data_IF_402441175323
#
_entry.id   IF_402441175323
#
_cell.length_a   1.000
_cell.length_b   1.000
_cell.length_c   1.000
_cell.angle_alpha   90.00
_cell.angle_beta   90.00
_cell.angle_gamma   90.00
#
_symmetry.space_group_name_H-M   'P 1'
#
loop_
_entity.id
_entity.type
_entity.pdbx_description
1 polymer ?
#
# COMPACT_ATOMS: atom_id res chain seq x y z
N UNK A 1 -28.37 9.92 -8.00
CA UNK A 1 -27.33 10.12 -6.81
C UNK A 1 -26.27 9.72 -7.46
N UNK A 2 -25.39 10.08 -7.17
CA UNK A 2 -23.85 10.06 -7.51
C UNK A 2 -23.80 8.57 -6.35
N UNK A 3 -23.18 7.19 -7.37
CA UNK A 3 -22.84 6.32 -6.50
C UNK A 3 -21.26 6.86 -5.80
N UNK A 4 -21.48 6.57 -4.35
CA UNK A 4 -20.79 6.74 -3.81
C UNK A 4 -19.83 5.26 -3.03
N UNK A 5 -18.40 5.52 -3.55
CA UNK A 5 -17.68 4.25 -3.47
C UNK A 5 -17.35 3.87 -1.79
N UNK A 6 -17.33 2.81 -1.57
CA UNK A 6 -17.17 1.99 -0.31
C UNK A 6 -15.90 1.42 -0.62
N UNK A 7 -14.80 1.72 0.18
CA UNK A 7 -13.47 1.62 0.68
C UNK A 7 -13.29 1.19 1.41
N UNK A 8 -13.40 -0.36 1.57
CA UNK A 8 -12.73 -1.39 2.94
C UNK A 8 -11.13 -0.99 3.22
N UNK A 9 -10.77 -0.56 4.59
CA UNK A 9 -9.51 -0.20 4.95
C UNK A 9 -8.73 -1.38 6.39
N UNK A 10 -8.12 -2.84 5.81
CA UNK A 10 -7.47 -3.19 6.41
C UNK A 10 -6.38 -2.70 7.34
N UNK A 11 -6.77 -2.21 8.34
CA UNK A 11 -5.36 -1.93 8.83
C UNK A 11 -4.84 -2.57 9.73
N UNK A 12 -3.25 -2.94 9.61
CA UNK A 12 -2.72 -3.76 10.32
C UNK A 12 -1.26 -3.09 11.52
N UNK A 13 -1.49 -1.55 10.98
CA UNK A 13 -0.07 -1.19 11.40
C UNK A 13 -0.24 -1.11 12.73
N UNK A 14 0.61 -0.72 13.53
CA UNK A 14 0.83 -1.10 15.08
C UNK A 14 0.01 0.25 15.84
N UNK A 15 -0.11 1.61 15.43
CA UNK A 15 -0.51 2.53 15.61
C UNK A 15 -1.60 3.14 14.84
N UNK A 16 -2.71 2.42 14.63
CA UNK A 16 -4.21 2.12 13.85
C UNK A 16 -4.63 3.22 13.29
N UNK A 17 -4.82 4.71 14.55
CA UNK A 17 -5.40 5.88 14.78
C UNK A 17 -4.71 6.55 13.36
N UNK A 18 -3.54 6.73 13.35
CA UNK A 18 -2.48 7.29 13.37
C UNK A 18 -2.13 7.37 11.48
N UNK A 19 -2.35 5.52 11.25
CA UNK A 19 -2.25 5.25 9.84
C UNK A 19 -3.85 5.53 9.58
N UNK A 20 -4.48 5.39 9.67
CA UNK A 20 -5.89 5.77 9.42
C UNK A 20 -5.93 6.77 8.66
N UNK A 21 -5.81 8.23 9.27
CA UNK A 21 -5.38 9.63 9.53
C UNK A 21 -4.47 9.54 8.35
N UNK A 22 -3.64 8.97 8.17
CA UNK A 22 -2.77 8.97 6.46
C UNK A 22 -3.61 8.74 5.12
N UNK A 23 -4.52 7.80 5.41
CA UNK A 23 -4.73 7.36 4.29
C UNK A 23 -6.11 8.37 3.93
N UNK A 24 -6.93 8.70 5.15
CA UNK A 24 -7.54 10.06 5.21
C UNK A 24 -7.04 10.99 4.25
N UNK A 25 -6.36 11.36 4.46
CA UNK A 25 -5.58 12.31 4.27
C UNK A 25 -4.85 12.14 2.71
N UNK A 26 -4.38 11.22 2.26
CA UNK A 26 -4.20 10.73 0.88
C UNK A 26 -5.22 10.74 -0.11
N UNK A 27 -6.67 10.62 0.34
CA UNK A 27 -8.28 10.95 -0.03
C UNK A 27 -8.78 12.08 0.46
N UNK A 28 -8.16 12.86 0.71
CA UNK A 28 -8.61 14.56 0.66
C UNK A 28 -9.06 15.07 -0.61
N UNK A 29 -10.08 15.39 -0.65
CA UNK A 29 -10.49 16.06 -1.94
C UNK A 29 -11.21 14.67 -2.44
N UNK A 30 -11.94 13.63 -1.94
CA UNK A 30 -13.13 12.66 -2.55
C UNK A 30 -13.68 12.24 -1.30
N UNK A 31 -13.89 13.65 -0.35
CA UNK A 31 -15.03 12.97 1.20
C UNK A 31 -16.40 13.01 0.46
N UNK A 32 -17.47 13.55 -0.09
CA UNK A 32 -18.26 12.99 -0.84
C UNK A 32 -18.68 12.39 -1.65
N UNK A 33 -17.44 11.64 -1.98
CA UNK A 33 -17.90 10.78 -3.27
C UNK A 33 -17.27 9.71 -2.74
N UNK A 34 -16.59 9.03 -1.20
CA UNK A 34 -15.78 8.21 -1.07
C UNK A 34 -16.82 7.74 0.74
N UNK A 35 -17.09 6.28 0.98
CA UNK A 35 -16.92 5.87 2.15
C UNK A 35 -15.91 5.05 2.70
N UNK A 36 -14.86 5.57 3.78
CA UNK A 36 -13.84 4.48 4.37
C UNK A 36 -14.60 3.68 5.48
N UNK A 37 -14.62 2.52 5.13
CA UNK A 37 -14.70 1.08 6.15
C UNK A 37 -14.07 0.71 7.02
N UNK A 38 -13.41 0.99 7.95
CA UNK A 38 -12.18 0.33 8.19
C UNK A 38 -12.12 -0.78 9.07
N UNK A 39 -11.18 -1.88 8.81
CA UNK A 39 -11.68 -3.07 9.13
C UNK A 39 -10.38 -3.95 10.43
N UNK A 40 -10.53 -4.89 10.94
CA UNK A 40 -9.41 -5.49 11.37
C UNK A 40 -9.89 -6.86 11.09
N UNK A 41 -8.56 -7.68 11.69
CA UNK A 41 -8.82 -8.93 11.11
C UNK A 41 -8.78 -9.69 12.33
N UNK A 42 -9.30 -10.76 12.34
CA UNK A 42 -9.85 -11.77 13.92
C UNK A 42 -8.55 -12.01 14.45
N UNK A 43 -7.20 -12.45 13.18
CA UNK A 43 -6.36 -13.29 13.82
C UNK A 43 -5.02 -12.39 14.12
N UNK A 44 -5.36 -11.01 13.88
CA UNK A 44 -4.31 -10.34 14.63
C UNK A 44 -4.52 -9.47 15.96
N UNK A 45 -3.23 -9.54 16.96
CA UNK A 45 -2.94 -9.07 17.71
C UNK A 45 -2.68 -7.60 17.90
N UNK A 46 -3.45 -7.15 17.53
CA UNK A 46 -3.30 -5.57 17.90
C UNK A 46 -2.71 -5.56 19.34
N UNK A 47 -1.06 -4.20 18.73
CA UNK A 47 -0.51 -3.91 19.82
C UNK A 47 -0.81 -2.25 20.30
N UNK A 48 -2.11 -1.70 20.06
CA UNK A 48 -2.63 -0.69 20.19
C UNK A 48 -3.61 -0.86 21.54
N UNK A 49 -3.40 -0.05 22.31
CA UNK A 49 -4.55 -0.37 23.43
C UNK A 49 -5.83 0.18 23.93
N UNK A 50 -6.29 0.97 21.94
CA UNK A 50 -7.43 1.29 22.13
C UNK A 50 -7.96 0.82 20.67
N UNK A 51 -7.82 -0.35 19.95
CA UNK A 51 -8.56 -0.58 18.64
C UNK A 51 -10.06 0.27 18.82
N UNK A 52 -10.35 1.39 17.99
CA UNK A 52 -11.27 1.94 17.70
C UNK A 52 -12.21 1.45 17.68
N UNK A 53 -13.48 1.99 18.20
CA UNK A 53 -15.06 1.35 18.35
C UNK A 53 -15.87 0.80 17.10
N UNK A 54 -15.35 1.34 15.88
CA UNK A 54 -16.12 2.00 14.43
C UNK A 54 -15.35 0.46 13.79
N UNK A 55 -14.32 -0.20 14.07
CA UNK A 55 -13.61 -0.90 13.61
C UNK A 55 -14.43 -2.55 13.28
N UNK A 56 -14.47 -2.99 12.12
CA UNK A 56 -15.55 -4.34 12.56
C UNK A 56 -14.56 -5.16 11.41
N UNK A 57 -15.03 -6.61 12.07
CA UNK A 57 -14.42 -7.73 11.06
C UNK A 57 -14.65 -7.36 9.28
N UNK A 58 -13.76 -8.20 8.84
CA UNK A 58 -14.29 -8.19 6.96
C UNK A 58 -15.49 -8.59 7.04
N UNK A 59 -15.73 -9.87 7.10
CA UNK A 59 -16.96 -10.67 7.30
C UNK A 59 -18.42 -9.46 7.58
N UNK A 60 -18.15 -8.85 9.15
CA UNK A 60 -19.23 -7.94 9.32
C UNK A 60 -19.59 -6.97 8.52
N UNK A 61 -18.12 -6.58 7.88
CA UNK A 61 -18.24 -5.52 6.85
C UNK A 61 -19.27 -5.42 5.54
N UNK A 62 -18.80 -6.47 4.97
CA UNK A 62 -18.94 -7.30 3.88
C UNK A 62 -20.69 -7.93 3.40
N UNK A 63 -20.75 -8.26 4.80
CA UNK A 63 -22.55 -8.60 5.05
C UNK A 63 -23.36 -7.19 5.47
N UNK A 64 -22.43 -5.93 5.96
CA UNK A 64 -23.32 -4.24 6.07
C UNK A 64 -23.41 -3.84 4.79
N UNK A 65 -22.36 -3.85 4.28
CA UNK A 65 -21.88 -3.41 2.69
C UNK A 65 -21.23 -4.08 1.64
N UNK A 66 -21.42 -3.31 0.12
CA UNK A 66 -21.31 -3.47 -0.93
C UNK A 66 -19.80 -3.32 -1.34
N UNK A 67 -19.22 -3.52 -0.84
CA UNK A 67 -17.51 -2.76 -1.16
C UNK A 67 -17.27 -2.93 -2.65
N UNK A 68 -16.45 -1.62 -2.68
CA UNK A 68 -16.01 -1.47 -4.38
C UNK A 68 -14.59 -2.07 -4.18
N UNK A 69 -13.51 -0.88 -3.36
CA UNK A 69 -12.36 -1.19 -3.41
C UNK A 69 -11.68 -1.75 -1.97
N UNK A 70 -10.51 -1.98 -1.55
CA UNK A 70 -9.85 -2.50 -0.52
C UNK A 70 -8.80 -1.98 -0.87
N UNK A 71 -8.09 -1.36 0.76
CA UNK A 71 -6.79 -0.94 1.22
C UNK A 71 -6.32 -1.79 2.17
N UNK A 72 -4.99 -2.59 1.69
CA UNK A 72 -4.57 -3.35 2.90
C UNK A 72 -2.75 -2.74 3.42
N UNK A 73 -3.17 -2.68 4.03
CA UNK A 73 -1.96 -1.40 4.86
C UNK A 73 -0.22 -2.34 4.85
N UNK A 74 0.45 -1.79 5.46
CA UNK A 74 1.89 -2.25 6.02
C UNK A 74 1.33 -2.63 7.10
N UNK A 75 2.59 -3.59 7.54
CA UNK A 75 2.53 -4.28 9.16
C UNK A 75 4.01 -4.50 9.63
N UNK A 76 4.46 -4.69 10.58
CA UNK A 76 6.06 -4.80 11.04
C UNK A 76 6.31 -6.32 10.85
N UNK A 77 5.99 -6.94 10.04
CA UNK A 77 6.07 -8.18 9.97
C UNK A 77 6.91 -8.89 8.94
N UNK A 78 7.03 -7.76 7.41
CA UNK A 78 7.80 -7.95 7.01
C UNK A 78 9.46 -8.83 6.65
N UNK A 79 9.87 -9.08 8.05
CA UNK A 79 11.46 -10.08 8.09
C UNK A 79 11.03 -11.32 8.62
N UNK A 80 9.53 -11.90 9.03
CA UNK A 80 9.08 -13.10 9.36
C UNK A 80 8.59 -13.55 7.92
N UNK A 81 8.92 -15.25 7.43
CA UNK A 81 8.34 -15.69 6.89
C UNK A 81 7.44 -15.96 6.51
N UNK A 82 6.08 -15.92 5.64
CA UNK A 82 4.92 -15.76 5.71
C UNK A 82 4.02 -16.60 6.43
N UNK A 83 4.33 -17.74 6.62
CA UNK A 83 4.20 -19.25 7.59
C UNK A 83 3.81 -18.63 9.21
N UNK A 84 5.06 -17.64 9.00
CA UNK A 84 4.68 -17.36 11.09
C UNK A 84 3.65 -16.38 11.28
N UNK A 85 3.27 -15.72 10.21
CA UNK A 85 2.76 -14.63 10.12
C UNK A 85 0.93 -15.07 10.37
N UNK A 86 0.43 -14.74 11.63
CA UNK A 86 -0.58 -15.21 12.14
C UNK A 86 -2.04 -15.07 11.36
N UNK A 87 -2.38 -14.31 10.39
CA UNK A 87 -3.44 -13.54 9.76
C UNK A 87 -3.07 -13.91 8.31
N UNK A 88 -2.32 -14.34 7.78
CA UNK A 88 -1.88 -15.20 6.54
C UNK A 88 -3.16 -15.67 5.80
N UNK A 89 -4.00 -16.84 6.21
CA UNK A 89 -4.74 -17.58 6.05
C UNK A 89 -5.86 -16.71 6.00
N UNK A 90 -6.29 -16.32 6.71
CA UNK A 90 -7.46 -14.94 7.02
C UNK A 90 -6.95 -13.87 5.54
N UNK A 91 -6.05 -13.61 5.38
CA UNK A 91 -5.73 -12.49 4.25
C UNK A 91 -5.70 -13.17 2.80
N UNK A 92 -5.54 -14.61 2.82
CA UNK A 92 -5.58 -15.06 1.54
C UNK A 92 -7.25 -15.35 1.40
N UNK A 93 -7.73 -15.61 2.04
CA UNK A 93 -9.44 -15.74 2.31
C UNK A 93 -10.16 -14.27 1.35
N UNK A 94 -9.40 -13.37 2.19
CA UNK A 94 -9.89 -11.91 1.80
C UNK A 94 -9.72 -11.68 0.20
N UNK A 95 -8.27 -12.37 -0.07
CA UNK A 95 -8.07 -11.76 -1.23
C UNK A 95 -9.22 -12.87 -2.21
N UNK A 96 -9.19 -13.93 -1.87
CA UNK A 96 -10.32 -14.39 -3.06
C UNK A 96 -11.76 -14.06 -2.89
N UNK A 97 -11.97 -13.72 -1.65
CA UNK A 97 -13.42 -12.96 -2.40
C UNK A 97 -12.66 -11.73 -2.82
N UNK A 98 -12.23 -10.42 -2.24
CA UNK A 98 -12.07 -9.26 -3.50
C UNK A 98 -11.77 -9.76 -4.47
N UNK A 99 -11.00 -11.10 -5.04
CA UNK A 99 -10.78 -11.30 -6.61
C UNK A 99 -11.93 -11.30 -7.47
N UNK A 100 -12.93 -11.89 -6.59
CA UNK A 100 -14.73 -12.23 -7.14
C UNK A 100 -15.49 -10.89 -7.19
N UNK A 101 -15.29 -10.48 -5.99
CA UNK A 101 -16.32 -9.24 -5.11
C UNK A 101 -15.63 -7.75 -5.41
N UNK A 102 -14.99 -7.24 -5.58
CA UNK A 102 -14.38 -5.95 -5.79
C UNK A 102 -13.85 -5.63 -7.03
N UNK A 103 -13.95 -4.57 -7.49
CA UNK A 103 -13.20 -4.08 -8.33
C UNK A 103 -11.88 -3.96 -8.32
N UNK A 104 -11.22 -3.68 -7.00
CA UNK A 104 -9.79 -3.64 -6.75
C UNK A 104 -9.17 -3.93 -5.94
N UNK A 105 -7.73 -4.06 -5.25
CA UNK A 105 -7.00 -4.37 -3.70
C UNK A 105 -5.95 -3.50 -3.91
N UNK A 106 -5.73 -2.46 -3.24
CA UNK A 106 -4.54 -1.69 -3.43
C UNK A 106 -3.85 -2.22 -1.78
N UNK A 107 -2.49 -3.38 -2.02
CA UNK A 107 -1.42 -3.31 -1.05
C UNK A 107 -0.76 -2.70 -0.99
N UNK A 108 0.07 -1.95 0.46
CA UNK A 108 0.99 -1.31 0.70
C UNK A 108 1.89 -1.57 1.52
N UNK A 109 3.03 -1.18 1.29
CA UNK A 109 4.49 -2.19 2.17
C UNK A 109 4.11 -3.26 2.28
N UNK A 110 4.09 -4.05 3.38
CA UNK A 110 3.60 -5.30 3.94
C UNK A 110 2.30 -5.67 3.16
N UNK A 111 1.57 -4.99 2.91
CA UNK A 111 -0.37 -5.32 2.27
C UNK A 111 -0.04 -6.24 0.93
N UNK A 112 1.50 -4.77 0.04
CA UNK A 112 1.82 -5.27 -1.48
C UNK A 112 2.95 -6.21 -1.60
N UNK A 113 3.79 -6.95 -0.56
CA UNK A 113 4.36 -8.25 -0.22
C UNK A 113 3.49 -9.10 -0.06
N UNK A 114 1.89 -9.07 0.42
CA UNK A 114 0.96 -9.79 0.54
C UNK A 114 0.36 -10.35 -0.50
N UNK A 115 -0.16 -9.19 -1.00
CA UNK A 115 -0.77 -9.65 -2.58
C UNK A 115 -0.08 -10.44 -3.81
N UNK A 116 1.25 -10.07 -3.34
CA UNK A 116 2.61 -10.55 -4.52
C UNK A 116 2.68 -12.19 -4.23
N UNK A 117 2.51 -12.58 -2.65
CA UNK A 117 2.81 -13.83 -2.33
C UNK A 117 1.25 -14.66 -2.53
N UNK A 118 0.47 -13.93 -2.65
CA UNK A 118 -0.84 -14.80 -2.71
C UNK A 118 -1.04 -14.75 -4.58
N UNK A 119 -0.42 -14.14 -4.93
CA UNK A 119 0.11 -14.23 -6.65
C UNK A 119 1.12 -14.92 -7.15
N UNK A 120 1.67 -15.36 -5.84
CA UNK A 120 3.08 -16.91 -6.03
C UNK A 120 4.31 -15.98 -6.56
N UNK A 121 4.57 -14.56 -6.05
CA UNK A 121 5.81 -14.21 -6.38
C UNK A 121 6.17 -13.76 -4.47
N UNK A 122 7.65 -14.71 -4.40
CA UNK A 122 7.96 -14.63 -3.04
C UNK A 122 8.82 -13.18 -2.71
N UNK A 123 9.07 -12.96 -1.35
CA UNK A 123 9.98 -11.40 -0.63
C UNK A 123 11.28 -12.66 -0.43
N UNK A 124 12.15 -11.60 -0.49
CA UNK A 124 13.38 -11.66 0.40
C UNK A 124 13.85 -10.57 1.79
N UNK A 125 14.52 -10.88 2.31
CA UNK A 125 14.55 -9.88 3.35
C UNK A 125 15.94 -9.19 2.90
N UNK A 126 16.16 -7.41 3.05
CA UNK A 126 17.02 -6.77 2.30
C UNK A 126 18.29 -6.93 3.82
N UNK A 127 19.07 -6.78 3.37
CA UNK A 127 20.62 -6.65 4.35
C UNK A 127 20.09 -5.22 5.04
N UNK A 128 20.17 -4.08 4.76
CA UNK A 128 19.92 -2.64 4.50
C UNK A 128 18.65 -2.19 4.79
N UNK A 129 18.01 -1.54 5.66
CA UNK A 129 16.58 -0.89 5.45
C UNK A 129 16.56 -0.26 4.27
N UNK A 130 15.90 0.02 3.32
CA UNK A 130 15.21 0.84 2.45
C UNK A 130 14.38 1.69 3.02
N UNK A 131 15.23 2.77 3.27
CA UNK A 131 14.32 3.93 3.99
C UNK A 131 14.66 5.60 4.01
N UNK A 132 13.31 6.26 3.12
CA UNK A 132 13.58 7.72 2.81
C UNK A 132 12.77 7.87 1.79
N UNK A 133 12.96 9.07 0.91
CA UNK A 133 11.98 9.13 -0.35
C UNK A 133 12.94 8.83 -1.56
N UNK A 134 12.49 7.69 -2.12
CA UNK A 134 13.52 6.97 -3.02
C UNK A 134 13.04 7.53 -5.04
N UNK A 135 13.80 8.09 -5.94
CA UNK A 135 12.82 7.98 -7.19
C UNK A 135 12.77 6.58 -7.39
N UNK A 136 11.62 6.43 -7.91
CA UNK A 136 10.79 5.02 -9.06
C UNK A 136 11.23 5.37 -10.46
N UNK A 137 11.45 4.72 -11.51
CA UNK A 137 11.42 5.14 -12.80
C UNK A 137 10.12 4.13 -13.02
N UNK A 138 9.35 4.81 -13.69
CA UNK A 138 7.93 4.58 -14.46
C UNK A 138 8.33 3.82 -15.94
N UNK A 139 7.30 2.37 -15.77
CA UNK A 139 7.64 1.88 -17.32
C UNK A 139 6.60 2.55 -18.49
N UNK A 140 5.69 3.55 -18.01
CA UNK A 140 4.77 4.60 -18.49
C UNK A 140 4.62 5.29 -18.13
N UNK A 141 5.01 6.65 -18.47
CA UNK A 141 5.27 8.12 -18.76
C UNK A 141 3.82 8.57 -18.50
N UNK A 142 2.63 7.87 -18.90
CA UNK A 142 1.04 8.01 -18.62
C UNK A 142 0.09 7.36 -18.24
N UNK A 143 1.08 6.40 -17.42
CA UNK A 143 0.56 5.28 -16.33
C UNK A 143 -0.65 6.47 -15.40
N UNK A 144 -2.43 5.87 -15.39
CA UNK A 144 -2.91 6.23 -14.75
C UNK A 144 -3.14 6.74 -12.97
N UNK A 145 -1.98 5.85 -12.88
CA UNK A 145 -1.43 5.95 -11.28
C UNK A 145 -0.75 7.49 -10.70
N UNK A 146 -0.06 7.92 -11.87
CA UNK A 146 1.04 9.06 -11.70
C UNK A 146 0.80 10.56 -12.65
N UNK A 147 1.39 11.22 -12.69
CA UNK A 147 1.06 12.43 -13.10
C UNK A 147 1.16 11.91 -14.62
N UNK A 148 0.70 12.90 -15.64
CA UNK A 148 1.02 12.17 -17.15
C UNK A 148 2.14 13.37 -17.34
N UNK A 149 3.37 12.61 -18.15
CA UNK A 149 4.62 12.88 -19.04
C UNK A 149 5.22 12.98 -17.86
N UNK A 150 5.97 12.03 -17.03
CA UNK A 150 6.74 12.22 -15.74
C UNK A 150 7.23 10.62 -15.76
N UNK A 151 8.93 10.44 -16.02
CA UNK A 151 9.75 9.38 -15.89
C UNK A 151 9.86 8.82 -14.76
N UNK A 152 9.78 9.66 -13.60
CA UNK A 152 10.49 9.32 -12.28
C UNK A 152 9.06 10.04 -11.37
N UNK A 153 8.97 8.98 -10.86
CA UNK A 153 8.28 9.46 -9.03
C UNK A 153 8.85 9.22 -8.20
N UNK A 154 8.76 10.19 -6.87
CA UNK A 154 9.41 9.84 -5.97
C UNK A 154 8.37 9.67 -5.04
N UNK A 155 8.47 8.29 -4.49
CA UNK A 155 8.42 7.65 -3.29
C UNK A 155 8.73 7.40 -2.11
N UNK A 156 7.99 7.83 -0.70
CA UNK A 156 8.37 7.33 0.37
C UNK A 156 8.59 5.64 0.69
N UNK A 157 9.99 5.19 1.13
CA UNK A 157 10.21 3.41 1.79
C UNK A 157 10.39 3.29 2.61
N UNK A 158 10.16 2.41 3.58
CA UNK A 158 10.50 2.69 4.79
C UNK A 158 10.52 0.74 5.26
N UNK A 159 11.14 0.09 4.58
CA UNK A 159 11.08 -1.80 4.13
C UNK A 159 12.06 -2.41 4.07
N UNK A 160 11.99 -3.43 4.83
CA UNK A 160 13.19 -4.74 4.97
C UNK A 160 12.96 -5.79 4.08
N UNK A 161 12.25 -6.09 3.01
CA UNK A 161 11.83 -6.76 1.91
C UNK A 161 11.81 -6.20 0.73
N UNK A 162 11.99 -6.99 0.08
CA UNK A 162 11.76 -6.74 -1.58
C UNK A 162 11.70 -7.77 -2.38
N UNK A 163 11.00 -7.95 -3.69
CA UNK A 163 10.45 -8.92 -4.17
C UNK A 163 11.43 -9.88 -4.92
N UNK A 164 11.16 -11.48 -5.00
CA UNK A 164 12.18 -11.89 -5.70
C UNK A 164 12.38 -11.78 -7.38
N UNK A 165 13.29 -11.28 -7.74
CA UNK A 165 13.65 -10.76 -9.24
C UNK A 165 13.76 -11.27 -9.60
N UNK A 166 13.91 -12.71 -9.83
CA UNK A 166 13.53 -14.03 -10.70
C UNK A 166 12.54 -14.38 -10.83
N UNK A 167 11.52 -14.30 -9.74
CA UNK A 167 10.00 -14.34 -9.97
C UNK A 167 8.88 -13.59 -10.65
N UNK A 168 9.27 -11.83 -9.77
CA UNK A 168 8.82 -10.78 -10.59
C UNK A 168 9.06 -11.10 -12.35
N UNK A 169 10.36 -11.63 -12.93
CA UNK A 169 10.44 -11.42 -14.44
C UNK A 169 9.73 -12.77 -15.19
N UNK A 170 9.57 -13.69 -14.57
CA UNK A 170 8.57 -15.17 -14.63
C UNK A 170 7.15 -14.51 -14.81
N UNK A 171 6.69 -13.65 -13.86
CA UNK A 171 5.10 -12.97 -13.52
C UNK A 171 4.92 -12.33 -14.76
N UNK A 172 5.68 -11.58 -14.93
CA UNK A 172 5.56 -10.02 -15.49
C UNK A 172 4.80 -10.82 -17.09
N UNK A 173 3.83 -9.76 -17.81
CA UNK A 173 2.88 -10.10 -18.50
C UNK A 173 2.31 -11.51 -18.35
N UNK A 174 2.10 -12.15 -17.45
CA UNK A 174 1.48 -13.85 -16.86
C UNK A 174 0.63 -13.00 -16.22
N UNK A 175 0.90 -12.80 -14.92
CA UNK A 175 0.29 -12.58 -13.61
C UNK A 175 0.05 -11.41 -13.00
N UNK A 176 0.97 -10.31 -14.07
CA UNK A 176 1.28 -9.46 -13.22
C UNK A 176 1.65 -8.36 -14.30
N UNK A 177 1.71 -7.07 -14.33
CA UNK A 177 2.72 -5.95 -15.23
C UNK A 177 3.08 -5.06 -14.44
N UNK A 178 4.82 -4.70 -14.62
CA UNK A 178 5.70 -4.00 -13.83
C UNK A 178 5.24 -2.49 -14.23
N UNK A 179 4.67 -1.81 -13.22
CA UNK A 179 4.58 -0.30 -12.95
C UNK A 179 5.40 0.41 -12.91
N UNK A 180 6.42 0.56 -11.94
CA UNK A 180 7.22 1.07 -11.50
C UNK A 180 8.79 0.21 -10.58
N UNK A 181 9.53 0.86 -11.03
CA UNK A 181 10.86 0.00 -10.05
C UNK A 181 11.95 1.28 -10.14
N UNK A 182 12.46 0.46 -8.87
CA UNK A 182 13.59 1.12 -8.03
C UNK A 182 15.11 0.56 -8.80
N UNK A 183 15.90 1.34 -9.04
CA UNK A 183 16.91 1.17 -9.58
C UNK A 183 17.91 -0.24 -9.15
N UNK A 184 17.61 -0.66 -7.60
CA UNK A 184 18.62 -1.13 -6.94
C UNK A 184 17.60 -2.02 -6.41
N UNK A 185 16.30 -2.04 -6.08
CA UNK A 185 15.11 -3.17 -5.54
C UNK A 185 14.41 -3.37 -6.45
N UNK A 186 14.65 -3.28 -8.07
CA UNK A 186 13.81 -3.30 -8.74
C UNK A 186 12.25 -3.35 -8.93
N UNK A 187 11.30 -3.75 -9.67
CA UNK A 187 9.73 -3.34 -9.83
C UNK A 187 9.13 -3.50 -7.79
N UNK A 188 9.06 -2.17 -7.78
CA UNK A 188 8.29 -1.53 -6.66
C UNK A 188 7.18 -1.04 -6.31
N UNK A 189 6.23 -1.21 -7.86
CA UNK A 189 4.58 -1.09 -8.28
C UNK A 189 4.73 -1.95 -9.03
N UNK A 190 3.70 -2.59 -9.28
CA UNK A 190 3.37 -3.58 -9.86
C UNK A 190 1.50 -3.84 -9.88
N UNK A 191 0.87 -4.42 -11.06
CA UNK A 191 -0.50 -4.96 -10.96
C UNK A 191 -0.91 -5.92 -11.47
N UNK A 192 -1.78 -6.96 -11.15
CA UNK A 192 -2.10 -8.00 -11.80
C UNK A 192 -2.32 -7.87 -13.04
N UNK A 193 -2.61 -8.81 -14.13
CA UNK A 193 -3.08 -8.65 -15.33
C UNK A 193 -4.52 -8.64 -15.73
N UNK A 194 -5.15 -8.65 -14.47
CA UNK A 194 -7.23 -8.55 -14.69
C UNK A 194 -7.54 -6.90 -13.60
N UNK A 195 -6.30 -6.23 -13.46
CA UNK A 195 -6.67 -5.13 -12.48
C UNK A 195 -6.99 -5.23 -11.19
N UNK A 196 -7.42 -5.84 -10.66
CA UNK A 196 -7.80 -6.87 -9.67
C UNK A 196 -6.74 -6.25 -8.55
N UNK A 197 -5.53 -6.27 -8.54
CA UNK A 197 -4.53 -6.46 -7.66
C UNK A 197 -3.61 -5.06 -7.81
N UNK A 198 -3.46 -4.05 -6.81
CA UNK A 198 -2.10 -3.31 -7.17
C UNK A 198 -1.37 -3.50 -5.98
N UNK A 199 -0.23 -3.78 -6.12
CA UNK A 199 0.86 -3.65 -5.42
C UNK A 199 1.71 -2.62 -4.99
N UNK A 200 1.95 -1.97 -3.93
CA UNK A 200 2.98 -0.43 -3.87
C UNK A 200 4.21 -1.47 -2.57
N UNK A 201 5.00 -1.34 -2.92
CA UNK A 201 5.99 -1.74 -1.74
C UNK A 201 6.40 -0.65 -1.09
N UNK A 202 5.91 0.66 -1.60
CA UNK A 202 6.57 1.95 -0.64
C UNK A 202 5.33 2.53 -0.04
N UNK A 203 4.97 3.64 0.52
CA UNK A 203 4.21 4.15 1.39
C UNK A 203 4.10 5.51 0.75
N UNK A 204 3.00 5.66 -0.20
CA UNK A 204 2.17 6.63 -1.04
C UNK A 204 1.58 7.05 0.07
N UNK A 205 1.15 7.18 1.48
CA UNK A 205 0.78 7.87 2.55
C UNK A 205 1.28 8.37 3.32
N UNK A 206 2.84 8.35 3.63
CA UNK A 206 3.75 8.96 3.76
C UNK A 206 4.51 10.25 3.42
N UNK A 207 4.22 10.93 5.38
CA UNK A 207 4.60 12.33 4.70
C UNK A 207 6.27 12.29 5.22
N UNK A 208 7.02 13.16 4.88
CA UNK A 208 8.47 13.58 6.04
C UNK A 208 8.48 12.95 6.97
N UNK A 209 7.34 13.66 8.22
CA UNK A 209 7.44 13.71 9.52
C UNK A 209 7.11 12.20 9.65
N UNK A 210 6.36 11.62 8.99
CA UNK A 210 6.08 10.37 9.21
C UNK A 210 6.86 9.06 8.92
N UNK A 211 8.39 9.48 8.34
CA UNK A 211 9.48 8.97 8.18
C UNK A 211 10.26 9.40 9.30
N UNK A 212 10.45 10.54 9.54
CA UNK A 212 11.02 11.17 11.28
C UNK A 212 10.66 10.48 12.23
N UNK A 213 9.82 10.40 12.69
CA UNK A 213 8.34 9.48 13.25
C UNK A 213 9.41 8.33 13.70
N UNK A 214 9.36 7.61 12.70
CA UNK A 214 9.74 5.71 12.57
C UNK A 214 11.20 6.44 13.11
N UNK A 215 11.85 6.99 12.65
CA UNK A 215 13.65 7.16 12.31
C UNK A 215 13.67 7.29 14.01
N UNK A 216 13.10 8.50 14.73
CA UNK A 216 13.34 8.19 16.12
C UNK A 216 13.36 7.39 17.03
N UNK A 217 12.03 6.56 16.96
CA UNK A 217 11.59 5.19 17.42
C UNK A 217 12.63 4.33 17.22
N UNK A 218 13.23 3.92 15.74
CA UNK A 218 14.17 3.42 15.33
C UNK A 218 15.64 3.55 15.77
N UNK A 219 15.88 4.63 15.89
CA UNK A 219 17.08 5.52 16.36
C UNK A 219 17.68 5.00 18.30
N UNK A 220 15.90 5.08 18.90
CA UNK A 220 15.59 4.77 20.54
C UNK A 220 15.86 3.46 20.71
N UNK A 221 15.68 2.30 19.43
CA UNK A 221 16.26 1.50 19.81
C UNK A 221 17.48 0.80 19.20
N UNK A 222 18.32 1.68 18.86
CA UNK A 222 20.01 1.19 18.56
C UNK A 222 19.87 0.56 17.22
N UNK A 223 18.55 0.64 16.15
CA UNK A 223 18.45 0.28 14.58
C UNK A 223 20.04 1.04 14.01
N UNK A 224 20.61 -0.21 13.12
CA UNK A 224 21.64 0.25 12.63
C UNK A 224 21.70 1.61 11.46
N UNK A 225 20.52 1.28 10.66
CA UNK A 225 20.64 2.20 9.80
C UNK A 225 20.13 3.89 10.39
N UNK A 226 18.83 3.57 11.67
CA UNK A 226 18.50 4.89 11.66
C UNK A 226 20.10 5.36 12.66
N UNK A 227 20.89 5.35 13.09
CA UNK A 227 22.32 5.39 13.75
C UNK A 227 23.21 6.00 12.59
N UNK A 228 23.16 5.72 11.30
CA UNK A 228 23.77 5.93 10.01
C UNK A 228 23.19 6.77 9.43
N UNK A 229 21.88 7.78 9.58
CA UNK A 229 21.64 8.50 9.11
C UNK A 229 21.51 9.87 9.08
N UNK A 230 22.04 10.44 8.20
CA UNK A 230 22.46 11.87 8.34
C UNK A 230 21.38 12.84 8.56
N UNK A 231 21.72 14.14 9.03
CA UNK A 231 20.59 14.95 9.92
C UNK A 231 20.20 15.40 8.70
N UNK A 232 20.95 15.94 7.43
CA UNK A 232 20.31 16.36 6.33
C UNK A 232 19.41 15.40 5.49
N UNK A 233 19.51 14.69 5.51
CA UNK A 233 18.71 13.41 4.80
C UNK A 233 17.40 14.03 4.66
N UNK A 234 16.85 14.52 6.09
CA UNK A 234 14.91 15.08 6.13
C UNK A 234 14.98 16.00 5.03
N UNK A 235 16.12 17.22 4.85
CA UNK A 235 15.56 18.20 4.35
C UNK A 235 15.63 17.95 3.14
N UNK A 236 16.39 16.65 2.36
CA UNK A 236 16.23 16.48 1.47
C UNK A 236 14.81 15.42 0.71
N UNK A 237 14.81 14.69 1.62
CA UNK A 237 13.36 14.14 1.33
C UNK A 237 12.25 15.74 1.64
N UNK A 238 12.30 16.34 2.33
CA UNK A 238 11.18 17.42 2.31
C UNK A 238 11.09 17.90 0.85
N UNK A 239 12.64 18.01 0.47
CA UNK A 239 12.79 18.78 -1.23
C UNK A 239 12.62 17.76 -2.35
N UNK A 240 12.16 16.45 -2.25
CA UNK A 240 11.85 15.50 -2.99
C UNK A 240 10.65 15.53 -2.99
N UNK A 241 9.93 15.31 -1.99
CA UNK A 241 8.51 14.87 -2.07
C UNK A 241 7.27 15.92 -1.95
N UNK A 242 7.01 15.94 -3.10
CA UNK A 242 6.28 17.27 -4.04
C UNK A 242 4.85 16.89 -3.80
N UNK A 243 3.58 18.18 -3.88
CA UNK A 243 2.33 18.15 -3.71
C UNK A 243 2.16 16.76 -4.55
N UNK A 244 2.60 16.01 -5.49
CA UNK A 244 2.16 15.16 -6.32
C UNK A 244 2.41 13.82 -6.09
N UNK A 245 3.68 13.45 -5.07
CA UNK A 245 4.31 12.52 -4.79
C UNK A 245 3.32 11.50 -3.75
N UNK A 246 1.92 12.11 -3.44
CA UNK A 246 1.37 11.34 -2.09
C UNK A 246 0.17 11.39 -2.79
N UNK A 247 -0.10 11.26 -4.07
CA UNK A 247 -1.79 11.29 -4.53
C UNK A 247 -1.76 10.22 -5.50
N UNK A 248 -1.15 8.62 -5.49
CA UNK A 248 -1.34 7.59 -6.06
C UNK A 248 -2.37 6.93 -5.67
N UNK A 249 -2.75 6.83 -4.24
CA UNK A 249 -4.46 6.50 -3.89
C UNK A 249 -5.28 7.01 -4.48
N UNK A 250 -5.16 8.70 -4.15
CA UNK A 250 -6.66 9.42 -4.87
C UNK A 250 -6.68 9.08 -6.47
N UNK A 251 -5.45 8.75 -7.24
CA UNK A 251 -5.61 8.57 -8.78
C UNK A 251 -6.36 7.01 -8.80
N UNK A 252 -5.90 6.26 -8.13
CA UNK A 252 -6.12 4.77 -8.18
C UNK A 252 -7.64 4.96 -7.98
N UNK A 253 -8.30 5.53 -6.35
CA UNK A 253 -9.60 5.52 -6.31
C UNK A 253 -10.33 6.00 -8.08
N UNK A 254 -9.50 7.30 -8.49
CA UNK A 254 -10.25 7.54 -9.37
C UNK A 254 -10.32 7.01 -10.47
N UNK A 255 -9.79 6.06 -11.14
CA UNK A 255 -9.23 5.67 -11.79
C UNK A 255 -10.32 4.77 -11.93
N UNK A 256 -11.26 4.19 -10.76
CA UNK A 256 -11.93 2.96 -10.62
C UNK A 256 -13.30 3.81 -10.36
N UNK A 257 -13.47 5.22 -9.95
CA UNK A 257 -15.06 5.86 -10.64
C UNK A 257 -15.10 6.07 -11.87
N UNK A 258 -13.90 6.08 -12.63
CA UNK A 258 -14.26 6.72 -14.05
C UNK A 258 -14.71 5.34 -15.13
N UNK A 259 -14.13 4.34 -14.42
CA UNK A 259 -14.66 3.06 -14.91
C UNK A 259 -15.84 3.17 -15.02
N UNK A 260 -16.68 2.77 -13.71
CA UNK A 260 -18.14 2.87 -12.87
C UNK A 260 -18.98 3.42 -13.91
N UNK A 261 -18.24 4.79 -13.81
CA UNK A 261 -19.23 5.61 -15.01
C UNK A 261 -19.18 5.21 -16.56
N UNK A 262 -18.33 4.88 -17.46
CA UNK A 262 -18.32 4.80 -18.67
C UNK A 262 -18.94 3.12 -18.59
N UNK A 263 -19.36 2.42 -17.85
CA UNK A 263 -20.16 1.06 -17.81
C UNK A 263 -22.05 1.71 -17.78
N UNK A 264 -22.10 2.47 -16.92
CA UNK A 264 -23.28 2.75 -16.82
C UNK A 264 -23.92 3.42 -18.02
N UNK A 265 -22.94 3.63 -18.74
CA UNK A 265 -24.10 4.14 -20.06
C UNK A 265 -23.89 3.42 -21.60
N UNK A 266 -24.26 2.29 -20.99
CA UNK A 266 -24.98 1.14 -22.04
C UNK A 266 -25.74 0.92 -21.21
#
# INVERSE_FOLDING_TARGET
MRHTVNIGLINIMPNVSQYESLIRNALNGLEDAITLHPIKLEEHQYKSSSMPSNYRTFEETVAATQLDLLIVTGAPVEHLPFEEITYWDELCEIFRYAQKNLASVLGICFGGLAVARFLGIKKYTLNDKAYGVHSLLLNDESHRYFPAHQRTYDMPMSTWAALDACQVRQALGRSVRGIAYHMELGYTVLESVDHKFLMVLGHPEYTVQTLRDEWQRDLARGVAYAQQLAPEAFAEMESKLDGDSNKLIDRWVRSHMAESLAETKY
#
